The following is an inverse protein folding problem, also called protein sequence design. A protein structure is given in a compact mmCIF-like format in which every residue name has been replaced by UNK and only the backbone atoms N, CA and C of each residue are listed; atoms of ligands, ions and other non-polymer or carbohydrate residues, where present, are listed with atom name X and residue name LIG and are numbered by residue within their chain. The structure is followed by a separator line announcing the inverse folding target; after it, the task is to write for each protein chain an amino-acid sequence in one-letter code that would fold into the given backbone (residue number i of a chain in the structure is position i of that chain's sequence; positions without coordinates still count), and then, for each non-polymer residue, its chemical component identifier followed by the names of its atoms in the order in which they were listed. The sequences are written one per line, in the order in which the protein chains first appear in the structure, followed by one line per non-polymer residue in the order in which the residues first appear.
data_IF_135991690094
#
_entry.id   IF_135991690094
#
_cell.length_a   1.000
_cell.length_b   1.000
_cell.length_c   1.000
_cell.angle_alpha   90.00
_cell.angle_beta   90.00
_cell.angle_gamma   90.00
#
_symmetry.space_group_name_H-M   'P 1'
#
loop_
_entity.id
_entity.type
_entity.pdbx_description
1 polymer ?
#
# COMPACT_ATOMS: atom_id res chain seq x y z
N UNK A 1 15.42 -28.42 -67.46
CA UNK A 1 14.14 -27.59 -67.28
C UNK A 1 14.36 -26.65 -66.23
N UNK A 2 14.52 -25.48 -66.20
CA UNK A 2 14.60 -24.52 -64.98
C UNK A 2 13.74 -23.72 -64.88
N UNK A 3 13.09 -24.06 -63.66
CA UNK A 3 11.98 -23.14 -63.31
C UNK A 3 12.00 -21.35 -63.00
N UNK A 4 11.26 -20.99 -63.65
CA UNK A 4 11.11 -19.74 -63.66
C UNK A 4 10.87 -19.55 -62.12
N UNK A 5 12.13 -18.50 -61.53
CA UNK A 5 11.41 -18.46 -59.94
C UNK A 5 11.03 -17.00 -60.67
N UNK A 6 9.14 -16.93 -59.51
CA UNK A 6 8.30 -16.04 -60.56
C UNK A 6 9.04 -15.24 -59.46
N UNK A 7 9.20 -13.62 -59.89
CA UNK A 7 9.29 -12.40 -58.70
C UNK A 7 8.16 -12.44 -57.66
N UNK A 8 6.97 -12.62 -57.34
CA UNK A 8 5.91 -12.61 -56.78
C UNK A 8 6.33 -13.76 -55.78
N UNK A 9 7.38 -14.31 -55.36
CA UNK A 9 7.87 -15.63 -54.54
C UNK A 9 8.73 -14.74 -53.85
N UNK A 10 9.49 -13.85 -54.09
CA UNK A 10 10.17 -12.60 -53.14
C UNK A 10 9.54 -12.18 -52.60
N UNK A 11 8.66 -11.25 -52.71
CA UNK A 11 7.52 -10.91 -52.12
C UNK A 11 7.11 -11.59 -50.83
N UNK A 12 6.68 -12.36 -51.94
CA UNK A 12 5.75 -13.89 -50.03
C UNK A 12 6.62 -13.81 -49.42
N UNK A 13 8.03 -14.04 -49.16
CA UNK A 13 8.94 -14.14 -47.67
C UNK A 13 9.00 -12.91 -47.42
N UNK A 14 9.41 -11.77 -47.97
CA UNK A 14 8.79 -10.81 -47.30
C UNK A 14 8.19 -10.06 -46.66
N UNK A 15 6.93 -10.51 -47.21
CA UNK A 15 5.54 -10.10 -46.60
C UNK A 15 5.08 -10.74 -45.28
N UNK A 16 5.74 -12.76 -45.43
CA UNK A 16 5.99 -13.17 -44.48
C UNK A 16 6.82 -12.20 -43.23
N UNK A 17 8.05 -12.45 -43.58
CA UNK A 17 9.03 -11.40 -42.78
C UNK A 17 8.45 -10.26 -42.04
N UNK A 18 7.47 -9.53 -42.72
CA UNK A 18 7.04 -7.88 -42.17
C UNK A 18 6.09 -8.47 -41.47
N UNK A 19 4.94 -9.65 -41.57
CA UNK A 19 3.71 -10.02 -40.77
C UNK A 19 4.64 -10.75 -39.39
N UNK A 20 5.62 -11.11 -39.38
CA UNK A 20 6.40 -11.97 -38.57
C UNK A 20 6.78 -10.61 -37.42
N UNK A 21 6.85 -9.85 -38.21
CA UNK A 21 7.81 -8.89 -37.32
C UNK A 21 6.79 -7.83 -36.94
N UNK A 22 5.77 -7.49 -37.81
CA UNK A 22 4.57 -6.92 -36.73
C UNK A 22 4.15 -7.77 -36.23
N UNK A 23 3.76 -8.76 -36.16
CA UNK A 23 3.33 -9.82 -34.38
C UNK A 23 4.34 -9.48 -33.57
N UNK A 24 5.65 -9.46 -33.77
CA UNK A 24 6.58 -9.32 -32.60
C UNK A 24 6.64 -7.47 -31.93
N UNK A 25 5.83 -6.83 -32.52
CA UNK A 25 6.27 -5.47 -32.12
C UNK A 25 4.48 -5.54 -31.44
N UNK A 26 3.47 -5.82 -31.85
CA UNK A 26 2.50 -6.05 -30.87
C UNK A 26 2.41 -7.23 -30.08
N UNK A 27 2.87 -8.03 -29.61
CA UNK A 27 3.67 -8.41 -28.68
C UNK A 27 4.38 -7.58 -27.55
N UNK A 28 4.99 -6.99 -27.75
CA UNK A 28 6.03 -6.33 -26.99
C UNK A 28 4.68 -5.17 -26.58
N UNK A 29 4.30 -4.40 -27.23
CA UNK A 29 3.23 -3.61 -26.93
C UNK A 29 2.61 -4.16 -26.23
N UNK A 30 1.52 -5.15 -26.19
CA UNK A 30 0.99 -5.86 -25.20
C UNK A 30 1.52 -5.92 -23.64
N UNK A 31 3.02 -6.09 -23.86
CA UNK A 31 3.54 -6.33 -22.71
C UNK A 31 3.58 -4.89 -21.68
N UNK A 32 4.12 -3.91 -22.46
CA UNK A 32 3.44 -2.42 -22.14
C UNK A 32 2.31 -2.45 -21.53
N UNK A 33 1.82 -2.86 -22.13
CA UNK A 33 -0.08 -2.30 -21.91
C UNK A 33 -0.12 -2.94 -20.15
N UNK A 34 0.27 -4.17 -20.52
CA UNK A 34 -0.12 -5.46 -19.13
C UNK A 34 0.77 -4.53 -18.08
N UNK A 35 2.05 -4.30 -18.11
CA UNK A 35 2.18 -3.48 -17.17
C UNK A 35 2.09 -2.17 -16.02
N UNK A 36 1.22 -1.42 -17.45
CA UNK A 36 0.58 0.12 -17.30
C UNK A 36 -0.91 -0.13 -16.51
N UNK A 37 -1.79 -1.18 -17.00
CA UNK A 37 -2.91 -1.74 -15.89
C UNK A 37 -2.63 -2.29 -14.88
N UNK A 38 -1.55 -2.94 -14.72
CA UNK A 38 -1.20 -3.36 -13.20
C UNK A 38 -0.80 -2.38 -12.33
N UNK A 39 0.16 -1.43 -13.04
CA UNK A 39 0.60 0.14 -12.06
C UNK A 39 -0.90 0.49 -12.10
N UNK A 40 -1.81 0.74 -13.11
CA UNK A 40 -3.06 1.36 -12.59
C UNK A 40 -4.02 1.15 -11.62
N UNK A 41 -3.97 -0.36 -11.58
CA UNK A 41 -5.33 -1.37 -10.64
C UNK A 41 -4.35 -1.15 -9.12
N UNK A 42 -3.22 -1.23 -9.20
CA UNK A 42 -2.68 -0.54 -8.16
C UNK A 42 -3.05 0.48 -6.96
N UNK A 43 -2.90 1.52 -8.14
CA UNK A 43 -2.96 2.78 -7.87
C UNK A 43 -4.26 2.83 -7.36
N UNK A 44 -5.49 2.12 -8.51
CA UNK A 44 -6.43 2.42 -8.03
C UNK A 44 -7.77 1.81 -6.62
N UNK A 45 -6.98 0.54 -6.39
CA UNK A 45 -7.04 -0.18 -5.17
C UNK A 45 -6.36 0.29 -3.83
N UNK A 46 -4.91 0.74 -3.83
CA UNK A 46 -4.58 2.02 -3.32
C UNK A 46 -5.35 2.95 -2.75
N UNK A 47 -5.80 3.88 -3.59
CA UNK A 47 -7.23 5.16 -3.24
C UNK A 47 -8.17 4.69 -2.99
N UNK A 48 -8.51 3.22 -3.22
CA UNK A 48 -10.12 3.04 -2.28
C UNK A 48 -9.82 1.91 -1.25
N UNK A 49 -8.45 1.57 -0.83
CA UNK A 49 -8.48 1.49 0.50
C UNK A 49 -8.32 2.56 1.52
N UNK A 50 -7.44 3.42 0.68
CA UNK A 50 -7.39 5.14 1.73
C UNK A 50 -8.78 5.75 1.86
N UNK A 51 -9.53 5.92 0.65
CA UNK A 51 -10.78 6.44 1.11
C UNK A 51 -11.78 5.62 2.09
N UNK A 52 -11.82 4.29 1.71
CA UNK A 52 -12.27 3.09 2.68
C UNK A 52 -11.89 3.82 4.28
N UNK A 53 -10.56 3.92 4.72
CA UNK A 53 -10.30 4.61 6.01
C UNK A 53 -10.53 6.07 6.60
N UNK A 54 -10.35 7.03 5.36
CA UNK A 54 -10.89 8.04 5.80
C UNK A 54 -12.59 7.96 5.66
N UNK A 55 -13.35 7.54 4.90
CA UNK A 55 -14.96 7.27 5.51
C UNK A 55 -14.56 6.51 6.85
N UNK A 56 -13.90 5.36 7.14
CA UNK A 56 -14.44 4.58 8.72
C UNK A 56 -13.98 5.72 9.61
N UNK A 57 -13.14 6.67 9.19
CA UNK A 57 -12.41 7.98 10.55
C UNK A 57 -13.33 8.84 10.37
N UNK A 58 -14.02 9.08 9.08
CA UNK A 58 -15.10 10.39 9.73
C UNK A 58 -16.13 10.05 10.69
N UNK A 59 -16.74 8.61 10.35
CA UNK A 59 -17.37 7.80 11.01
C UNK A 59 -17.60 7.64 12.32
N UNK A 60 -16.23 7.45 13.03
CA UNK A 60 -15.58 7.39 14.05
C UNK A 60 -14.48 8.44 14.16
N UNK A 61 -15.03 9.65 14.85
CA UNK A 61 -13.89 10.68 15.31
C UNK A 61 -13.11 9.80 16.18
N UNK A 62 -13.99 9.39 17.04
CA UNK A 62 -13.34 8.90 18.93
C UNK A 62 -11.99 8.35 18.64
N UNK A 63 -12.23 7.77 17.34
CA UNK A 63 -11.03 6.84 17.17
C UNK A 63 -10.08 7.15 16.18
N UNK A 64 -10.58 8.37 15.45
CA UNK A 64 -8.90 9.07 14.78
C UNK A 64 -8.60 10.18 15.85
N UNK A 65 -9.10 10.52 16.68
CA UNK A 65 -8.39 11.70 17.68
C UNK A 65 -8.67 10.73 18.76
N UNK A 66 -7.70 9.65 19.36
CA UNK A 66 -8.13 8.11 20.41
C UNK A 66 -8.19 9.04 21.65
N UNK A 67 -8.68 9.21 23.02
CA UNK A 67 -8.36 9.38 23.76
C UNK A 67 -8.13 7.61 24.20
N UNK A 68 -6.74 7.26 24.09
CA UNK A 68 -6.22 5.77 24.14
C UNK A 68 -6.64 5.36 25.72
N UNK A 69 -6.40 6.20 26.82
CA UNK A 69 -6.18 5.87 28.18
C UNK A 69 -7.93 5.42 28.28
N UNK A 70 -8.71 6.27 27.94
CA UNK A 70 -10.16 6.17 28.02
C UNK A 70 -10.65 4.70 27.40
N UNK A 71 -10.34 4.71 26.07
CA UNK A 71 -10.03 3.50 25.45
C UNK A 71 -10.05 1.84 25.71
N UNK A 72 -8.77 2.44 26.48
CA UNK A 72 -7.68 0.92 26.83
C UNK A 72 -8.79 0.90 28.43
N UNK A 73 -9.40 1.17 29.12
CA UNK A 73 -9.74 1.25 30.20
C UNK A 73 -11.61 1.06 30.03
N UNK A 74 -11.70 1.05 29.16
CA UNK A 74 -13.48 1.22 28.75
C UNK A 74 -13.75 -0.45 28.29
N UNK A 75 -14.66 -1.21 27.47
CA UNK A 75 -15.13 -2.18 27.69
C UNK A 75 -14.16 -3.43 26.34
N UNK A 76 -14.51 -4.39 26.50
CA UNK A 76 -13.45 -4.96 25.65
C UNK A 76 -14.03 -5.05 24.09
N UNK A 77 -15.28 -4.66 23.82
CA UNK A 77 -15.27 -4.72 22.54
C UNK A 77 -15.33 -2.75 21.79
N UNK A 78 -14.73 -1.94 22.85
CA UNK A 78 -14.70 -0.79 22.24
C UNK A 78 -12.70 -0.78 22.16
N UNK A 79 -12.09 -1.25 22.76
CA UNK A 79 -10.79 -2.02 22.81
C UNK A 79 -11.01 -2.81 21.45
N UNK A 80 -11.79 -3.95 21.35
CA UNK A 80 -11.24 -4.22 19.58
C UNK A 80 -12.22 -3.53 18.78
N UNK A 81 -12.65 -2.54 18.90
CA UNK A 81 -13.35 -2.06 17.72
C UNK A 81 -11.92 -0.77 17.16
N UNK A 82 -11.29 -0.28 18.24
CA UNK A 82 -10.25 0.63 18.13
C UNK A 82 -8.67 -0.04 17.37
N UNK A 83 -8.35 -1.41 17.97
CA UNK A 83 -7.67 -2.57 17.34
C UNK A 83 -7.94 -2.43 16.34
N UNK A 84 -8.96 -2.79 15.44
CA UNK A 84 -9.67 -3.27 14.34
C UNK A 84 -9.34 -2.04 13.46
N UNK A 85 -9.67 -0.33 13.88
CA UNK A 85 -9.61 1.01 13.05
C UNK A 85 -8.18 0.83 12.73
N UNK A 86 -6.88 0.98 14.04
CA UNK A 86 -6.10 1.14 13.82
C UNK A 86 -5.20 -0.11 12.56
N UNK A 87 -5.73 -1.06 12.56
CA UNK A 87 -5.19 -2.08 12.00
C UNK A 87 -6.01 -1.77 10.34
N UNK A 88 -7.18 -1.53 9.85
CA UNK A 88 -7.77 -1.38 8.67
C UNK A 88 -6.55 0.24 8.55
N UNK A 89 -6.55 1.18 9.29
CA UNK A 89 -5.77 2.28 8.47
C UNK A 89 -3.90 2.32 8.74
N UNK A 90 -3.83 1.01 8.96
CA UNK A 90 -2.10 0.53 8.35
C UNK A 90 -2.15 -0.25 7.67
N UNK A 91 -2.99 -1.20 7.35
CA UNK A 91 -3.23 -1.99 5.82
C UNK A 91 -3.57 -0.62 4.62
N UNK A 92 -4.17 0.55 4.96
CA UNK A 92 -4.49 1.24 3.91
C UNK A 92 -3.56 2.25 3.55
N UNK A 93 -2.51 2.40 4.74
CA UNK A 93 -1.45 3.48 4.51
C UNK A 93 -0.26 2.16 4.05
N UNK A 94 0.01 0.70 3.84
CA UNK A 94 0.52 -0.07 3.79
C UNK A 94 0.59 0.03 1.69
N UNK A 95 -0.93 -0.05 1.17
CA UNK A 95 -0.87 -0.31 0.21
C UNK A 95 -0.81 1.42 -0.86
N UNK A 96 -0.88 2.26 0.21
CA UNK A 96 -1.11 3.49 -0.35
C UNK A 96 0.36 3.55 -0.70
N UNK A 97 1.16 3.45 0.38
CA UNK A 97 2.72 4.17 0.79
C UNK A 97 3.37 3.27 -0.68
N UNK A 98 3.26 1.71 -0.57
CA UNK A 98 3.52 0.66 -1.56
C UNK A 98 3.42 1.28 -3.16
N UNK A 99 2.08 1.76 -3.12
CA UNK A 99 1.61 1.90 -4.78
C UNK A 99 2.29 3.54 -4.86
N UNK A 100 2.26 4.18 -4.50
CA UNK A 100 2.80 6.01 -4.41
C UNK A 100 3.90 6.28 -3.91
N UNK A 101 4.99 4.95 -4.34
CA UNK A 101 6.01 5.47 -3.01
C UNK A 101 7.20 6.76 -3.64
N UNK A 102 6.86 7.17 -5.19
CA UNK A 102 7.06 8.37 -5.54
C UNK A 102 6.80 9.72 -4.75
N UNK A 103 5.64 9.44 -4.03
CA UNK A 103 4.74 10.95 -3.89
C UNK A 103 4.96 10.89 -2.56
N UNK A 104 5.82 11.73 -1.83
CA UNK A 104 5.85 11.89 -0.55
C UNK A 104 4.33 12.60 0.51
N UNK A 105 3.19 13.01 -0.20
CA UNK A 105 2.19 13.47 0.12
C UNK A 105 1.47 12.58 0.90
N UNK A 106 1.51 11.40 0.63
CA UNK A 106 1.13 9.94 0.87
C UNK A 106 1.50 9.61 2.06
N UNK A 107 2.67 9.71 2.20
CA UNK A 107 3.81 9.19 3.32
C UNK A 107 3.36 10.17 4.22
N UNK A 108 3.24 10.91 3.94
CA UNK A 108 2.90 12.76 5.13
C UNK A 108 1.82 12.58 5.33
N UNK A 109 0.57 12.35 4.75
CA UNK A 109 -0.82 12.01 5.46
C UNK A 109 -1.13 10.72 6.51
N UNK A 110 0.18 9.73 5.95
CA UNK A 110 -0.37 8.83 6.91
C UNK A 110 0.80 8.36 7.96
N UNK A 111 1.76 9.61 7.94
CA UNK A 111 2.58 9.92 8.85
C UNK A 111 1.86 11.07 10.34
N UNK A 112 0.82 11.84 9.55
CA UNK A 112 0.07 12.56 10.41
C UNK A 112 -0.53 11.61 10.96
N UNK A 113 -1.33 11.18 10.57
CA UNK A 113 -2.46 10.14 11.07
C UNK A 113 -1.95 8.98 12.05
N UNK A 114 -0.72 8.64 12.19
CA UNK A 114 -0.49 7.72 12.78
C UNK A 114 0.18 8.11 14.02
N UNK A 115 0.70 9.46 14.39
CA UNK A 115 0.48 9.49 15.52
C UNK A 115 0.04 10.01 16.78
N UNK A 116 -1.65 9.63 16.71
CA UNK A 116 -2.39 9.52 17.73
C UNK A 116 -2.70 7.83 17.95
N UNK A 117 -2.19 7.22 17.13
CA UNK A 117 -1.99 5.86 17.33
C UNK A 117 -1.07 5.41 17.79
N UNK A 118 0.75 5.95 17.95
CA UNK A 118 1.77 5.55 18.45
C UNK A 118 1.63 4.64 20.15
N UNK A 119 1.04 5.46 21.08
CA UNK A 119 1.00 4.99 22.29
C UNK A 119 0.07 3.33 22.18
N UNK A 120 -1.01 3.31 21.36
CA UNK A 120 -1.65 1.75 21.41
C UNK A 120 -0.61 0.99 20.66
N UNK A 121 0.30 1.50 19.36
CA UNK A 121 1.23 0.71 18.41
C UNK A 121 2.51 0.20 20.19
N UNK A 122 3.05 1.13 20.45
CA UNK A 122 3.88 0.93 21.28
C UNK A 122 3.43 0.01 22.54
N UNK A 123 2.85 -0.08 23.12
CA UNK A 123 1.78 -1.19 24.20
C UNK A 123 1.58 -2.23 23.31
N UNK A 124 1.05 -2.16 22.33
CA UNK A 124 0.40 -3.58 21.69
C UNK A 124 1.77 -4.24 21.22
N UNK A 125 2.52 -3.88 20.34
CA UNK A 125 3.86 -4.04 19.73
C UNK A 125 4.96 -5.11 21.17
N UNK A 126 4.73 -4.25 22.30
CA UNK A 126 5.51 -5.02 23.66
C UNK A 126 5.04 -6.24 23.77
N UNK A 127 3.40 -6.37 24.09
CA UNK A 127 2.87 -7.29 24.58
C UNK A 127 2.75 -8.34 23.57
N UNK A 128 2.68 -7.98 21.79
CA UNK A 128 2.20 -8.39 21.18
C UNK A 128 3.10 -8.49 19.91
N UNK A 129 4.11 -8.99 20.05
CA UNK A 129 5.34 -9.06 18.88
C UNK A 129 4.73 -9.15 17.38
N UNK A 130 4.18 -10.39 17.29
CA UNK A 130 3.59 -10.91 16.23
C UNK A 130 2.55 -9.83 15.72
N UNK A 131 1.67 -9.34 16.61
CA UNK A 131 0.51 -7.80 15.21
C UNK A 131 1.74 -7.22 14.67
N UNK A 132 3.21 -6.88 14.65
CA UNK A 132 2.98 -5.74 13.53
C UNK A 132 3.79 -6.81 12.08
N UNK A 133 4.30 -7.55 12.79
CA UNK A 133 4.58 -8.99 11.76
C UNK A 133 3.98 -9.31 10.70
N UNK A 134 2.44 -9.19 11.10
CA UNK A 134 1.44 -9.16 9.90
C UNK A 134 1.50 -7.84 8.61
N UNK A 135 2.06 -7.10 8.94
CA UNK A 135 2.25 -6.21 7.90
C UNK A 135 3.57 -6.15 7.03
N UNK A 136 3.45 -5.80 6.39
CA UNK A 136 4.68 -5.65 4.94
C UNK A 136 5.84 -5.17 5.21
N UNK A 137 7.20 -5.49 5.53
CA UNK A 137 8.96 -4.56 5.69
C UNK A 137 8.43 -3.40 5.98
N UNK A 138 8.20 -3.02 5.08
CA UNK A 138 8.16 -1.25 5.31
C UNK A 138 7.21 -1.11 5.78
N UNK A 139 6.02 -1.55 6.29
CA UNK A 139 5.18 -0.65 7.58
C UNK A 139 5.98 -1.12 8.91
N UNK A 140 5.89 -1.93 8.58
CA UNK A 140 7.26 -2.33 10.24
C UNK A 140 7.92 -1.33 10.43
N UNK A 141 8.79 -1.06 9.67
CA UNK A 141 10.07 -0.16 9.73
C UNK A 141 9.56 1.32 10.08
N UNK A 142 8.60 1.92 9.26
CA UNK A 142 7.91 3.11 9.49
C UNK A 142 6.80 2.82 10.40
N UNK A 143 6.32 2.11 11.30
CA UNK A 143 5.92 2.37 12.69
C UNK A 143 7.10 2.08 13.65
N UNK A 144 8.36 1.12 13.84
CA UNK A 144 9.22 1.19 14.41
C UNK A 144 10.00 2.68 13.99
N UNK A 145 10.32 3.38 13.03
CA UNK A 145 10.96 4.31 13.32
C UNK A 145 10.20 5.66 13.83
N UNK A 146 8.81 5.55 13.47
CA UNK A 146 7.65 6.76 14.12
C UNK A 146 7.83 6.67 15.50
N UNK A 147 7.78 4.97 16.12
CA UNK A 147 7.59 4.91 18.02
C UNK A 147 9.26 5.79 18.24
N UNK A 148 9.98 5.35 17.95
CA UNK A 148 11.79 5.89 17.92
C UNK A 148 11.77 7.54 17.83
N UNK A 149 11.37 8.20 16.81
CA UNK A 149 10.50 9.32 16.79
C UNK A 149 10.21 10.09 17.98
N UNK A 150 9.02 9.36 18.25
CA UNK A 150 8.19 9.93 19.25
C UNK A 150 8.55 9.78 20.47
N UNK A 151 9.94 9.05 20.64
CA UNK A 151 11.02 8.88 21.76
C UNK A 151 9.84 7.91 22.71
N UNK A 152 8.62 6.85 21.84
CA UNK A 152 8.36 6.13 22.93
C UNK A 152 8.78 4.40 23.11
N UNK A 153 8.66 4.53 24.19
CA UNK A 153 9.35 3.46 24.49
C UNK A 153 8.77 2.56 25.89
N UNK A 154 8.40 1.33 25.86
CA UNK A 154 7.83 0.52 27.04
C UNK A 154 8.66 0.96 28.27
N UNK A 155 7.99 0.87 29.18
CA UNK A 155 6.77 0.65 29.63
C UNK A 155 5.73 1.83 29.65
N UNK A 156 6.22 3.12 29.54
CA UNK A 156 5.57 4.22 29.24
C UNK A 156 4.65 4.59 28.73
N UNK A 157 5.07 4.44 27.08
CA UNK A 157 4.30 4.48 26.10
C UNK A 157 3.06 5.43 25.53
N UNK A 158 4.07 6.47 26.35
CA UNK A 158 3.21 7.98 26.35
C UNK A 158 3.28 9.57 25.51
N UNK A 159 2.88 9.66 24.19
CA UNK A 159 3.57 11.11 23.97
C UNK A 159 3.65 12.06 24.47
N UNK A 160 5.02 12.21 24.35
CA UNK A 160 5.48 13.38 24.85
C UNK A 160 4.29 14.36 25.17
N UNK A 161 3.98 15.35 26.25
CA UNK A 161 3.26 16.48 26.05
C UNK A 161 4.09 17.46 25.26
N UNK A 162 3.23 17.08 23.92
CA UNK A 162 3.11 18.43 22.72
C UNK A 162 2.68 20.08 23.27
#
# INVERSE_FOLDING_TARGET
MSQPSFWWQKYGTLAQMAQAGVALLGFVAILFQINEIRNNNRAASARMAFLGYTDLAFKNPKFSAPDYDTIKAGSRDERVQYESFVSYFLYACEETIAAFADKREWQASCDYDLKPHLPFLCEKNAAQPAYLATYGTETQQWVKTSLKTASLTPPDCKLGKT
#
